data_IF_279137755061
#
_entry.id   IF_279137755061
#
_cell.length_a   1.000
_cell.length_b   1.000
_cell.length_c   1.000
_cell.angle_alpha   90.00
_cell.angle_beta   90.00
_cell.angle_gamma   90.00
#
_symmetry.space_group_name_H-M   'P 1'
#
loop_
_entity.id
_entity.type
_entity.pdbx_description
1 polymer ?
#
# COMPACT_ATOMS: atom_id res chain seq x y z
N UNK A 1 -17.40 10.05 31.62
CA UNK A 1 -16.45 9.25 30.78
C UNK A 1 -16.52 10.31 29.33
N UNK A 2 -14.74 10.46 29.25
CA UNK A 2 -14.69 11.15 28.33
C UNK A 2 -14.49 10.58 26.41
N UNK A 3 -15.44 11.18 26.02
CA UNK A 3 -15.32 10.70 24.48
C UNK A 3 -13.73 11.57 24.18
N UNK A 4 -12.81 10.92 23.13
CA UNK A 4 -11.57 11.12 22.54
C UNK A 4 -11.97 11.62 21.30
N UNK A 5 -12.53 13.49 21.00
CA UNK A 5 -12.48 13.57 19.46
C UNK A 5 -11.37 13.33 18.60
N UNK A 6 -11.27 12.42 17.44
CA UNK A 6 -10.58 12.71 16.69
C UNK A 6 -10.38 13.99 15.79
N UNK A 7 -9.17 14.51 15.78
CA UNK A 7 -8.50 15.84 14.89
C UNK A 7 -8.12 15.76 13.57
N UNK A 8 -9.58 16.12 12.64
CA UNK A 8 -8.64 15.53 11.65
C UNK A 8 -8.17 16.85 11.22
N UNK A 9 -6.90 17.08 10.76
CA UNK A 9 -6.49 18.57 10.70
C UNK A 9 -5.88 17.97 8.94
N UNK A 10 -6.72 18.69 8.16
CA UNK A 10 -6.83 19.12 6.70
C UNK A 10 -6.26 20.17 6.47
N UNK A 11 -5.43 19.95 5.64
CA UNK A 11 -4.57 21.20 5.81
C UNK A 11 -5.25 21.82 3.88
N UNK A 12 -5.52 23.23 4.22
CA UNK A 12 -6.08 23.74 3.09
C UNK A 12 -4.53 24.18 2.27
N UNK A 13 -4.87 24.08 1.16
CA UNK A 13 -4.23 24.42 -0.11
C UNK A 13 -5.30 24.98 -1.13
N UNK A 14 -5.86 25.77 -0.87
CA UNK A 14 -7.37 26.53 -1.29
C UNK A 14 -7.17 27.61 -2.16
N UNK A 15 -6.08 28.01 -2.58
CA UNK A 15 -5.27 29.23 -3.55
C UNK A 15 -5.56 28.87 -4.88
N UNK A 16 -5.79 27.83 -5.58
CA UNK A 16 -5.69 27.36 -7.06
C UNK A 16 -7.42 27.40 -7.63
N UNK A 17 -8.20 27.03 -6.61
CA UNK A 17 -9.60 27.28 -6.78
C UNK A 17 -10.47 28.12 -7.15
N UNK A 18 -9.89 29.54 -6.78
CA UNK A 18 -10.87 30.75 -6.60
C UNK A 18 -10.99 31.03 -7.64
N UNK A 19 -10.31 31.22 -8.68
CA UNK A 19 -10.31 31.58 -10.16
C UNK A 19 -11.71 31.30 -11.11
N UNK A 20 -12.04 29.76 -10.88
CA UNK A 20 -12.33 29.38 -12.30
C UNK A 20 -14.19 29.18 -11.84
N UNK A 21 -14.59 29.72 -10.99
CA UNK A 21 -15.80 28.96 -10.53
C UNK A 21 -16.72 29.79 -11.01
N UNK A 22 -16.35 31.62 -10.61
CA UNK A 22 -17.33 32.46 -11.07
C UNK A 22 -17.99 32.99 -12.31
N UNK A 23 -18.31 31.87 -13.10
CA UNK A 23 -19.37 32.12 -14.72
C UNK A 23 -19.82 30.44 -15.09
N UNK A 24 -21.29 30.76 -14.43
CA UNK A 24 -22.14 30.66 -15.13
C UNK A 24 -22.64 28.53 -15.17
N UNK A 25 -23.63 28.73 -15.43
CA UNK A 25 -24.87 27.48 -15.20
C UNK A 25 -24.54 26.10 -14.90
N UNK A 26 -25.51 25.52 -13.91
CA UNK A 26 -26.11 24.21 -14.04
C UNK A 26 -25.58 23.21 -14.59
N UNK A 27 -24.13 22.58 -13.74
CA UNK A 27 -23.88 21.20 -14.18
C UNK A 27 -24.65 20.28 -12.68
N UNK A 28 -25.12 19.14 -12.79
CA UNK A 28 -25.23 18.39 -11.75
C UNK A 28 -23.71 18.14 -11.97
N UNK A 29 -23.39 18.77 -10.66
CA UNK A 29 -21.54 17.81 -10.14
C UNK A 29 -22.35 16.72 -9.30
N UNK A 30 -21.70 15.56 -10.03
CA UNK A 30 -22.37 14.32 -9.96
C UNK A 30 -21.19 14.04 -8.70
N UNK A 31 -21.53 13.79 -7.73
CA UNK A 31 -21.10 13.44 -6.32
C UNK A 31 -20.18 12.45 -6.29
N UNK A 32 -19.99 11.84 -7.03
CA UNK A 32 -19.11 10.53 -7.42
C UNK A 32 -17.67 10.71 -7.91
N UNK A 33 -17.08 10.34 -6.37
CA UNK A 33 -15.50 10.09 -6.39
C UNK A 33 -14.66 11.49 -6.94
N UNK A 34 -14.61 12.36 -6.03
CA UNK A 34 -13.60 13.16 -5.97
C UNK A 34 -12.27 12.77 -5.26
N UNK A 35 -11.17 12.14 -5.98
CA UNK A 35 -10.27 11.89 -5.80
C UNK A 35 -9.19 13.09 -4.72
N UNK A 36 -9.25 12.91 -3.63
CA UNK A 36 -8.39 14.35 -2.33
C UNK A 36 -7.50 13.66 -2.27
N UNK A 37 -6.41 14.02 -1.90
CA UNK A 37 -5.23 14.10 -1.09
C UNK A 37 -5.24 14.05 0.76
N UNK A 38 -5.27 12.93 1.16
CA UNK A 38 -5.12 13.42 2.85
C UNK A 38 -4.33 12.78 3.45
N UNK A 39 -4.21 13.00 5.00
CA UNK A 39 -3.52 12.03 6.02
C UNK A 39 -4.63 11.60 7.00
N UNK A 40 -3.86 10.75 7.53
CA UNK A 40 -4.21 10.02 8.42
C UNK A 40 -3.29 9.64 9.58
N UNK A 41 -3.68 9.64 11.22
CA UNK A 41 -2.91 9.27 12.11
C UNK A 41 -3.42 8.35 13.17
N UNK A 42 -2.22 7.41 13.76
CA UNK A 42 -2.57 6.90 15.08
C UNK A 42 -2.88 7.48 16.00
N UNK A 43 -3.43 7.04 17.22
CA UNK A 43 -4.17 8.26 17.94
C UNK A 43 -2.72 8.64 19.31
N UNK A 44 -1.71 8.42 18.80
CA UNK A 44 -0.63 9.14 19.32
C UNK A 44 -0.35 10.23 18.82
N UNK A 45 -0.89 10.49 17.79
CA UNK A 45 -0.50 11.34 15.95
C UNK A 45 0.60 11.59 15.36
N UNK A 46 1.12 10.17 15.29
CA UNK A 46 2.45 9.64 14.28
C UNK A 46 1.58 9.59 13.03
N UNK A 47 1.89 10.00 12.06
CA UNK A 47 1.51 9.47 10.82
C UNK A 47 1.29 7.97 10.33
N UNK A 48 -0.19 7.88 10.28
CA UNK A 48 -0.17 6.46 9.78
C UNK A 48 -0.62 6.25 8.10
N UNK A 49 -0.85 7.04 7.68
CA UNK A 49 -0.98 7.11 5.65
C UNK A 49 -0.88 8.54 5.43
N UNK A 50 -0.61 8.40 4.28
CA UNK A 50 -0.79 9.94 3.57
C UNK A 50 -0.92 9.28 2.11
N UNK A 51 -1.57 9.80 0.98
CA UNK A 51 -1.85 9.57 -0.19
C UNK A 51 -3.68 9.68 -0.75
N UNK A 52 -4.13 9.03 -1.61
CA UNK A 52 -5.43 9.53 -2.63
C UNK A 52 -6.23 9.17 -1.39
N UNK A 53 -7.15 9.59 -1.60
CA UNK A 53 -8.60 9.41 -0.64
C UNK A 53 -9.68 9.24 -1.23
N UNK A 54 -10.91 8.51 -1.33
CA UNK A 54 -12.10 8.54 -1.80
C UNK A 54 -13.56 9.11 -0.72
N UNK A 55 -14.21 9.35 -0.99
CA UNK A 55 -14.96 9.45 0.24
C UNK A 55 -14.79 9.22 2.00
N UNK A 56 -13.26 10.11 2.09
CA UNK A 56 -12.94 10.45 3.61
C UNK A 56 -12.63 8.95 3.84
N UNK A 57 -11.84 8.59 2.69
CA UNK A 57 -11.43 6.86 2.81
C UNK A 57 -9.73 6.86 2.58
N UNK A 58 -9.13 5.95 2.77
CA UNK A 58 -7.60 5.81 2.01
C UNK A 58 -7.82 5.17 0.46
N UNK A 59 -7.72 5.49 -0.78
CA UNK A 59 -7.87 4.79 -2.06
C UNK A 59 -7.04 5.51 -2.55
N UNK A 60 -6.87 4.44 -3.97
CA UNK A 60 -5.59 4.84 -4.59
C UNK A 60 -4.45 5.07 -4.45
N UNK A 61 -3.65 6.03 -5.12
CA UNK A 61 -1.85 5.77 -4.33
C UNK A 61 -1.64 6.41 -3.39
N UNK A 62 -0.44 5.44 -2.46
CA UNK A 62 -0.65 6.09 -0.98
C UNK A 62 0.81 5.49 -0.18
N UNK A 63 1.04 6.05 0.74
CA UNK A 63 2.10 5.62 1.53
C UNK A 63 0.97 5.04 3.04
N UNK A 64 2.07 4.37 3.25
CA UNK A 64 1.09 3.14 5.09
C UNK A 64 2.47 3.32 5.86
N UNK A 65 3.02 3.79 7.13
CA UNK A 65 3.70 3.97 7.95
C UNK A 65 3.35 3.18 9.51
N UNK A 66 4.22 3.07 10.00
CA UNK A 66 4.20 1.81 11.79
C UNK A 66 4.34 3.03 12.59
N UNK A 67 3.86 2.64 13.47
CA UNK A 67 3.52 3.11 14.80
C UNK A 67 5.05 3.71 15.37
N UNK A 68 5.88 3.32 14.84
CA UNK A 68 7.20 4.41 14.88
C UNK A 68 7.58 4.90 13.72
N UNK A 69 6.74 5.05 12.93
CA UNK A 69 7.31 5.89 11.89
C UNK A 69 7.66 5.64 10.90
N UNK A 70 8.37 4.45 10.22
CA UNK A 70 9.07 3.69 9.36
C UNK A 70 7.61 3.62 8.35
N UNK A 71 8.12 3.71 7.09
CA UNK A 71 7.56 3.29 6.14
C UNK A 71 7.46 1.80 6.12
N UNK A 72 5.93 1.88 6.34
CA UNK A 72 5.80 0.05 6.05
C UNK A 72 5.80 -0.24 4.53
N UNK A 73 4.52 0.68 3.49
CA UNK A 73 4.36 0.49 2.15
C UNK A 73 4.47 1.54 1.39
N UNK A 74 4.04 1.84 0.40
CA UNK A 74 3.77 2.48 -0.80
C UNK A 74 3.69 1.84 -1.57
N UNK A 75 2.14 2.19 -2.49
CA UNK A 75 1.87 1.64 -3.65
C UNK A 75 0.00 2.05 -3.78
N UNK A 76 -0.43 0.90 -4.32
CA UNK A 76 -2.38 0.98 -4.60
C UNK A 76 -2.96 0.53 -3.27
N UNK A 77 -3.89 1.53 -2.67
CA UNK A 77 -4.32 1.68 -1.41
C UNK A 77 -5.72 0.90 -1.16
N UNK A 78 -6.93 0.31 -1.11
CA UNK A 78 -8.23 0.69 -1.23
C UNK A 78 -8.33 0.19 0.20
N UNK A 79 -9.71 1.29 0.72
CA UNK A 79 -10.12 0.91 2.30
C UNK A 79 -9.25 0.78 3.58
N UNK A 80 -8.05 1.32 3.35
CA UNK A 80 -7.10 1.52 4.23
C UNK A 80 -5.85 0.59 3.78
N UNK A 81 -6.29 -0.77 3.23
CA UNK A 81 -5.23 -1.99 3.08
C UNK A 81 -4.61 -1.53 1.45
N UNK A 82 -3.01 -2.35 1.79
CA UNK A 82 -2.65 -2.30 0.37
C UNK A 82 -3.21 -3.20 -1.01
N UNK A 83 -3.46 -3.18 -2.04
CA UNK A 83 -4.91 -3.71 -2.69
C UNK A 83 -4.42 -3.10 -4.29
N UNK A 84 -3.79 -3.99 -5.34
CA UNK A 84 -2.84 -3.43 -6.56
C UNK A 84 -1.64 -3.62 -6.53
N UNK A 85 -0.91 -3.00 -7.07
CA UNK A 85 0.55 -2.82 -6.91
C UNK A 85 1.71 -1.71 -6.14
N UNK A 86 2.87 -2.47 -5.11
CA UNK A 86 3.00 -1.96 -4.35
C UNK A 86 4.44 -2.33 -3.85
N UNK A 87 5.24 -1.86 -3.02
CA UNK A 87 6.04 -2.57 -2.24
C UNK A 87 5.99 -2.32 -1.00
N UNK A 88 6.84 -3.17 0.11
CA UNK A 88 6.64 -3.28 0.95
C UNK A 88 8.78 -3.55 1.71
N UNK A 89 8.36 -2.61 3.00
CA UNK A 89 9.57 -1.81 3.11
C UNK A 89 9.67 -2.79 4.91
N UNK A 90 11.22 -3.42 4.87
CA UNK A 90 11.70 -3.50 6.22
C UNK A 90 11.57 -2.74 7.34
N UNK A 91 11.77 -2.59 8.39
CA UNK A 91 11.94 -1.43 9.47
C UNK A 91 13.54 -0.76 9.07
N UNK A 92 14.52 -1.45 8.29
CA UNK A 92 15.80 -1.00 8.71
C UNK A 92 15.31 0.17 6.84
N UNK A 93 14.22 -0.11 6.59
CA UNK A 93 14.25 0.98 5.11
C UNK A 93 14.50 0.38 3.84
N UNK A 94 14.93 -1.05 4.18
CA UNK A 94 15.05 -1.96 2.62
C UNK A 94 13.72 -2.43 2.26
N UNK A 95 14.08 -2.37 1.02
CA UNK A 95 12.81 -3.42 0.28
C UNK A 95 12.39 -4.75 0.85
N UNK A 96 11.39 -5.10 1.22
CA UNK A 96 11.42 -6.43 1.45
C UNK A 96 10.43 -7.00 1.04
N UNK A 97 9.30 -6.36 0.01
CA UNK A 97 8.44 -7.13 -0.94
C UNK A 97 8.57 -6.25 -2.50
N UNK A 98 7.60 -6.29 -3.36
CA UNK A 98 7.34 -6.07 -4.99
C UNK A 98 6.71 -6.32 -5.51
N UNK A 99 5.23 -6.12 -5.73
CA UNK A 99 3.99 -6.98 -6.65
C UNK A 99 2.91 -6.95 -6.28
N UNK A 100 1.84 -7.20 -6.57
CA UNK A 100 0.25 -6.99 -6.59
C UNK A 100 0.15 -7.21 -4.89
N UNK A 101 -0.63 -6.98 -4.58
CA UNK A 101 -1.04 -7.19 -2.97
C UNK A 101 -2.90 -7.07 -3.06
N UNK A 102 -3.35 -8.14 -2.43
CA UNK A 102 -5.17 -8.21 -2.52
C UNK A 102 -5.37 -7.96 -0.66
N UNK A 103 -5.98 -7.00 -0.31
CA UNK A 103 -7.05 -6.83 0.62
C UNK A 103 -5.63 -7.08 1.82
N UNK A 104 -4.55 -6.42 1.58
CA UNK A 104 -3.24 -6.46 2.55
C UNK A 104 -2.25 -7.48 2.50
N UNK A 105 -2.51 -8.50 1.55
CA UNK A 105 -1.90 -9.79 1.35
C UNK A 105 -1.07 -9.63 0.36
N UNK A 106 0.45 -10.25 -0.01
CA UNK A 106 0.89 -10.43 -0.84
C UNK A 106 0.34 -11.72 -1.92
N UNK A 107 -0.08 -11.22 -3.28
CA UNK A 107 -0.69 -11.58 -3.76
C UNK A 107 -0.17 -11.77 -5.49
N UNK A 108 -0.76 -12.02 -6.58
CA UNK A 108 -0.08 -12.72 -8.12
C UNK A 108 1.20 -12.58 -8.33
N UNK A 109 1.58 -11.96 -8.83
CA UNK A 109 2.94 -11.95 -9.32
C UNK A 109 3.71 -11.25 -8.13
N UNK A 110 5.12 -11.15 -7.47
CA UNK A 110 6.00 -10.47 -7.12
C UNK A 110 7.21 -10.86 -6.34
N UNK A 111 8.02 -10.22 -6.16
CA UNK A 111 9.26 -10.90 -5.78
C UNK A 111 10.03 -10.24 -3.98
N UNK A 112 9.83 -11.45 -3.35
CA UNK A 112 10.19 -11.02 -1.91
C UNK A 112 11.98 -11.05 -1.36
N UNK A 113 12.56 -10.18 -0.97
CA UNK A 113 13.96 -10.34 -0.87
C UNK A 113 14.07 -10.25 0.25
N UNK A 114 15.45 -10.69 1.01
CA UNK A 114 16.15 -10.75 2.11
C UNK A 114 16.86 -9.17 2.40
N UNK A 115 17.02 -9.13 3.71
CA UNK A 115 17.35 -7.94 4.33
C UNK A 115 18.75 -7.08 3.59
N UNK A 116 19.28 -8.28 3.21
CA UNK A 116 20.35 -7.80 2.44
C UNK A 116 20.37 -7.55 1.27
N UNK A 117 19.19 -7.51 0.80
CA UNK A 117 18.45 -6.95 -0.55
C UNK A 117 18.91 -8.29 -1.88
N UNK A 118 18.95 -9.17 -1.57
CA UNK A 118 18.98 -9.95 -2.50
C UNK A 118 17.49 -10.63 -2.78
N UNK A 119 17.52 -11.44 -3.94
CA UNK A 119 16.04 -11.95 -4.18
C UNK A 119 15.77 -13.57 -2.91
N UNK A 120 15.03 -13.42 -2.05
CA UNK A 120 14.63 -14.56 -1.25
C UNK A 120 13.53 -15.44 -2.54
N UNK A 121 12.32 -14.95 -2.85
CA UNK A 121 11.42 -15.45 -3.54
C UNK A 121 11.11 -14.68 -4.83
N UNK A 122 11.29 -15.26 -6.02
CA UNK A 122 9.92 -14.67 -7.35
C UNK A 122 9.18 -15.52 -7.79
N UNK A 123 7.68 -14.92 -8.08
CA UNK A 123 7.06 -15.96 -8.53
C UNK A 123 5.33 -15.61 -7.98
N UNK A 124 4.47 -16.33 -8.28
CA UNK A 124 3.30 -16.39 -8.10
C UNK A 124 2.55 -16.70 -6.20
N UNK A 125 2.36 -16.00 -6.11
CA UNK A 125 1.68 -15.70 -4.41
C UNK A 125 -0.16 -16.04 -4.40
N UNK A 126 -0.27 -16.50 -3.33
CA UNK A 126 -1.62 -16.34 -3.18
C UNK A 126 -1.98 -16.06 -1.25
N UNK A 127 -2.26 -14.91 -0.84
CA UNK A 127 -2.59 -14.65 0.06
C UNK A 127 -1.10 -14.78 1.35
N UNK A 128 -0.16 -14.62 0.95
CA UNK A 128 1.29 -14.28 1.32
C UNK A 128 1.98 -15.75 1.53
N UNK A 129 1.57 -16.60 0.55
CA UNK A 129 2.15 -18.22 0.36
C UNK A 129 2.83 -18.06 -1.46
N UNK A 130 3.88 -18.74 -1.63
CA UNK A 130 3.87 -19.43 -2.75
C UNK A 130 3.09 -20.43 -3.27
N UNK A 131 2.27 -19.81 -4.47
CA UNK A 131 1.24 -20.90 -4.85
C UNK A 131 1.34 -20.48 -6.91
N UNK A 132 1.31 -21.43 -7.43
CA UNK A 132 1.44 -21.30 -8.65
C UNK A 132 3.49 -21.08 -9.38
N UNK A 133 3.63 -20.71 -10.30
CA UNK A 133 5.06 -21.09 -11.22
C UNK A 133 6.00 -20.30 -10.15
N UNK A 134 7.25 -20.15 -9.59
CA UNK A 134 8.01 -19.68 -8.78
C UNK A 134 9.85 -20.08 -8.36
N UNK A 135 10.76 -19.41 -7.96
CA UNK A 135 11.90 -19.85 -7.32
C UNK A 135 11.96 -19.08 -6.16
N UNK A 136 12.54 -20.04 -5.55
CA UNK A 136 13.39 -20.04 -4.15
C UNK A 136 14.86 -19.37 -4.24
N UNK A 137 15.42 -18.67 -3.81
CA UNK A 137 16.68 -18.29 -3.40
C UNK A 137 17.43 -18.51 -1.95
N UNK A 138 18.42 -19.17 -1.82
CA UNK A 138 18.98 -19.11 -0.33
C UNK A 138 19.55 -17.32 -0.14
N UNK A 139 19.61 -17.12 1.05
CA UNK A 139 20.74 -15.61 1.53
C UNK A 139 22.40 -15.53 0.99
N UNK A 140 22.90 -16.66 0.09
CA UNK A 140 24.42 -16.37 -0.83
C UNK A 140 23.51 -15.93 -2.07
N UNK A 141 22.21 -16.18 -2.12
CA UNK A 141 21.74 -15.36 -3.59
C UNK A 141 21.75 -16.54 -5.08
N UNK A 142 22.11 -18.02 -4.41
CA UNK A 142 21.75 -19.58 -5.07
C UNK A 142 20.36 -19.99 -5.18
N UNK A 143 20.36 -20.13 -6.78
CA UNK A 143 18.78 -20.90 -6.58
C UNK A 143 18.78 -22.31 -5.63
N UNK A 144 17.44 -22.20 -4.76
CA UNK A 144 17.56 -23.27 -4.25
C UNK A 144 16.55 -24.44 -4.59
N UNK A 145 15.15 -23.46 -4.76
CA UNK A 145 14.15 -24.26 -5.83
C UNK A 145 13.18 -23.63 -7.14
N UNK A 146 13.19 -24.15 -7.90
CA UNK A 146 12.23 -23.76 -8.93
C UNK A 146 11.32 -24.90 -9.09
N UNK A 147 9.60 -24.02 -9.51
CA UNK A 147 8.78 -25.15 -10.01
C UNK A 147 7.72 -24.61 -9.64
N UNK A 148 6.86 -25.44 -9.42
CA UNK A 148 4.64 -25.24 -9.11
C UNK A 148 4.93 -25.55 -7.67
N UNK A 149 4.31 -24.07 -7.15
CA UNK A 149 4.12 -24.22 -5.67
C UNK A 149 2.57 -24.24 -5.29
N UNK A 150 2.17 -24.58 -4.29
CA UNK A 150 1.38 -24.93 -4.02
C UNK A 150 1.00 -24.93 -1.85
N UNK A 151 0.65 -23.56 -1.58
CA UNK A 151 1.30 -23.35 0.11
C UNK A 151 2.20 -22.95 0.70
N UNK A 152 3.15 -23.15 -0.04
CA UNK A 152 4.40 -23.12 0.01
C UNK A 152 5.59 -24.45 -0.21
N UNK A 153 4.36 -25.40 -0.30
CA UNK A 153 5.24 -26.70 -0.79
C UNK A 153 4.89 -27.10 -2.40
N UNK A 154 6.72 -27.33 -3.14
CA UNK A 154 6.69 -27.58 -4.27
C UNK A 154 5.78 -28.72 -4.84
N UNK A 155 5.23 -29.20 -6.01
CA UNK A 155 4.58 -29.94 -6.43
C UNK A 155 4.72 -30.06 -7.97
N UNK A 156 5.32 -29.80 -8.40
CA UNK A 156 5.75 -29.79 -9.83
C UNK A 156 7.47 -29.40 -10.30
#
# INVERSE_FOLDING_TARGET
MRKKNLIIVGILSALVISIIIFTNRNSILDKNSEVTYGKTYYADNKLNYEGEMKNDNPNGKGKIYLENGKLYYSGEVKGGKPDGQGKAYYENGKLNYEGEWKEGLYHGKGTIYYEDGKINYEGELQNGNANGKGKYYNPSGDLELEGIFKDNELVE
#
